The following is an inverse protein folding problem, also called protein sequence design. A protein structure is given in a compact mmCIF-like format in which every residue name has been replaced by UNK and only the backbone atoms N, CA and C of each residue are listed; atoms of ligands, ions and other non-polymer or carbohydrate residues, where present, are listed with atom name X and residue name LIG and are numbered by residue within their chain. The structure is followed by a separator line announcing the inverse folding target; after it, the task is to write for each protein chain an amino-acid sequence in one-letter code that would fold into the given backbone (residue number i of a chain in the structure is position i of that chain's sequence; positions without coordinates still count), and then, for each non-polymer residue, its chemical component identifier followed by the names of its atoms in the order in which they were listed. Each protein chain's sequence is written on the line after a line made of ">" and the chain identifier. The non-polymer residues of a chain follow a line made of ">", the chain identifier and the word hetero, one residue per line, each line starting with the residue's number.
data_IF_322683022537
#
_entry.id   IF_322683022537
#
_cell.length_a   1.000
_cell.length_b   1.000
_cell.length_c   1.000
_cell.angle_alpha   90.00
_cell.angle_beta   90.00
_cell.angle_gamma   90.00
#
_symmetry.space_group_name_H-M   'P 1'
#
loop_
_entity.id
_entity.type
_entity.pdbx_description
1 polymer ?
#
# COMPACT_ATOMS: atom_id res chain seq x y z
N UNK A 1 -0.31 59.49 49.34
CA UNK A 1 -0.71 59.52 50.62
C UNK A 1 0.42 58.17 50.44
N UNK A 2 1.46 57.56 51.31
CA UNK A 2 2.30 57.55 51.51
C UNK A 2 2.28 56.00 52.04
N UNK A 3 2.63 54.78 51.50
CA UNK A 3 4.21 54.08 51.96
C UNK A 3 4.29 53.60 53.18
N UNK A 4 5.41 52.38 52.49
CA UNK A 4 6.29 51.94 53.86
C UNK A 4 5.43 51.11 55.09
N UNK A 5 5.61 49.61 55.56
CA UNK A 5 7.55 49.73 55.39
C UNK A 5 7.23 47.85 55.73
N UNK A 6 8.56 47.09 55.64
CA UNK A 6 9.10 45.97 55.97
C UNK A 6 9.05 45.09 57.71
N UNK A 7 8.60 44.19 57.93
CA UNK A 7 10.01 43.42 58.46
C UNK A 7 10.21 41.95 58.80
N UNK A 8 11.56 41.63 58.22
CA UNK A 8 11.76 40.17 58.42
C UNK A 8 12.85 39.80 59.61
N UNK A 9 13.33 38.60 59.75
CA UNK A 9 13.87 38.27 61.22
C UNK A 9 13.02 37.65 62.61
N UNK A 10 13.45 36.68 62.75
CA UNK A 10 14.48 35.71 62.92
C UNK A 10 13.75 34.37 63.91
N UNK A 11 14.58 32.67 63.70
CA UNK A 11 14.45 32.23 64.99
C UNK A 11 14.96 30.45 64.55
N UNK A 12 16.23 30.70 64.73
CA UNK A 12 17.03 29.31 64.38
C UNK A 12 16.74 28.27 65.29
N UNK A 13 16.54 26.69 65.12
CA UNK A 13 16.28 25.53 65.86
C UNK A 13 17.05 24.22 64.92
N UNK A 14 18.51 23.96 65.42
CA UNK A 14 18.92 22.68 64.87
C UNK A 14 18.19 21.09 65.50
N UNK A 15 18.73 20.04 65.00
CA UNK A 15 18.96 18.91 65.15
C UNK A 15 19.29 18.61 66.58
N UNK A 16 18.86 16.72 66.84
CA UNK A 16 19.53 16.09 67.64
C UNK A 16 18.85 14.50 67.37
N UNK A 17 19.93 13.66 66.50
CA UNK A 17 19.56 12.29 66.66
C UNK A 17 19.59 11.21 68.13
N UNK A 18 18.90 10.15 67.82
CA UNK A 18 19.82 8.80 68.97
C UNK A 18 18.41 7.72 68.75
N UNK A 19 19.45 7.03 68.13
CA UNK A 19 18.99 5.48 67.95
C UNK A 19 18.92 4.47 69.25
N UNK A 20 18.15 3.22 69.10
CA UNK A 20 18.15 2.31 69.98
C UNK A 20 17.98 1.22 69.38
N UNK A 21 18.23 -0.10 69.43
CA UNK A 21 18.36 -1.33 68.92
C UNK A 21 18.37 -2.46 70.45
N UNK A 22 17.84 -3.73 69.75
CA UNK A 22 18.06 -4.25 70.58
C UNK A 22 17.21 -4.89 72.26
N UNK A 23 16.44 -5.96 72.00
CA UNK A 23 15.68 -7.34 71.69
C UNK A 23 15.14 -8.13 72.86
N UNK A 24 14.23 -9.00 72.46
CA UNK A 24 13.74 -10.24 72.86
C UNK A 24 13.26 -10.31 74.27
N UNK A 25 11.98 -10.23 74.38
CA UNK A 25 11.59 -11.68 75.34
C UNK A 25 10.03 -12.11 74.97
N UNK A 26 9.71 -13.33 73.98
CA UNK A 26 7.77 -13.75 74.08
C UNK A 26 7.23 -13.69 75.48
N UNK A 27 5.92 -14.20 74.98
CA UNK A 27 5.66 -15.29 73.58
C UNK A 27 3.74 -15.22 74.16
N UNK A 28 3.53 -15.75 73.01
CA UNK A 28 1.92 -16.28 72.75
C UNK A 28 0.94 -15.39 72.80
N UNK A 29 0.20 -14.99 71.66
CA UNK A 29 -1.57 -15.22 71.50
C UNK A 29 -1.29 -14.88 69.83
N UNK A 30 -2.12 -16.38 69.58
CA UNK A 30 -2.55 -16.38 67.66
C UNK A 30 -3.31 -15.22 67.24
N UNK A 31 -3.65 -15.28 66.19
CA UNK A 31 -4.15 -14.01 65.24
C UNK A 31 -4.30 -13.80 63.76
N UNK A 32 -4.54 -14.35 62.83
CA UNK A 32 -3.86 -13.69 61.52
C UNK A 32 -3.44 -12.88 60.95
N UNK A 33 -2.46 -12.83 60.16
CA UNK A 33 -1.68 -12.16 59.70
C UNK A 33 -2.42 -11.63 58.51
N UNK A 34 -2.76 -10.80 58.21
CA UNK A 34 -2.60 -9.71 57.01
C UNK A 34 -1.93 -9.01 56.25
N UNK A 35 -0.99 -10.11 55.43
CA UNK A 35 -0.33 -9.65 54.73
C UNK A 35 -0.74 -9.03 53.62
N UNK A 36 -0.37 -7.47 53.81
CA UNK A 36 -0.50 -6.65 52.34
C UNK A 36 0.06 -7.06 51.22
N UNK A 37 -1.08 -7.72 50.58
CA UNK A 37 -0.48 -8.37 48.94
C UNK A 37 -1.82 -8.03 47.83
N UNK A 38 -2.45 -6.88 47.97
CA UNK A 38 -3.76 -6.16 47.60
C UNK A 38 -2.91 -5.25 46.19
N UNK A 39 -2.02 -5.39 46.11
CA UNK A 39 -1.26 -4.84 44.76
C UNK A 39 -1.44 -6.25 43.65
N UNK A 40 -2.51 -6.84 43.22
CA UNK A 40 -2.90 -7.64 42.16
C UNK A 40 -2.66 -7.24 41.00
N UNK A 41 -1.87 -6.87 40.37
CA UNK A 41 -1.99 -6.52 38.92
C UNK A 41 -2.79 -6.79 38.43
N UNK A 42 -4.05 -6.02 37.82
CA UNK A 42 -5.18 -6.15 37.05
C UNK A 42 -4.28 -6.30 35.61
N UNK A 43 -4.21 -7.38 35.57
CA UNK A 43 -3.87 -7.47 34.02
C UNK A 43 -4.98 -7.72 33.27
N UNK A 44 -4.85 -6.74 32.87
CA UNK A 44 -6.10 -5.98 31.64
C UNK A 44 -6.55 -7.56 30.75
N UNK A 45 -7.24 -8.08 31.14
CA UNK A 45 -7.63 -9.31 30.36
C UNK A 45 -7.66 -9.39 28.84
N UNK A 46 -7.10 -9.63 28.20
CA UNK A 46 -7.00 -9.73 26.78
C UNK A 46 -8.29 -9.58 26.23
N UNK A 47 -8.98 -9.26 25.50
CA UNK A 47 -10.50 -9.03 25.05
C UNK A 47 -10.40 -10.57 23.93
N UNK A 48 -11.74 -11.19 23.69
CA UNK A 48 -11.99 -12.48 23.03
C UNK A 48 -12.19 -12.13 22.01
N UNK A 49 -11.69 -12.49 21.04
CA UNK A 49 -11.85 -12.32 19.21
C UNK A 49 -13.34 -13.04 19.06
N UNK A 50 -13.85 -11.87 17.98
CA UNK A 50 -15.01 -12.05 17.92
C UNK A 50 -15.21 -13.51 16.59
N UNK A 51 -16.24 -14.19 16.92
CA UNK A 51 -16.33 -15.42 15.71
C UNK A 51 -16.62 -14.64 14.55
N UNK A 52 -15.90 -15.30 13.70
CA UNK A 52 -16.17 -13.99 12.06
C UNK A 52 -17.53 -15.59 11.61
N UNK A 53 -17.53 -16.68 11.39
CA UNK A 53 -18.38 -17.58 11.03
C UNK A 53 -18.03 -17.93 9.63
N UNK A 54 -19.07 -17.39 8.43
CA UNK A 54 -18.25 -17.73 6.80
C UNK A 54 -17.84 -16.54 6.96
N UNK A 55 -17.83 -15.31 7.48
CA UNK A 55 -16.97 -14.15 6.87
C UNK A 55 -15.57 -14.13 6.98
N UNK A 56 -15.01 -15.37 7.85
CA UNK A 56 -13.47 -16.05 7.82
C UNK A 56 -13.13 -16.52 6.50
N UNK A 57 -13.77 -16.93 5.70
CA UNK A 57 -13.42 -17.43 4.33
C UNK A 57 -13.03 -16.32 3.40
N UNK A 58 -13.69 -15.01 3.39
CA UNK A 58 -13.38 -14.11 3.18
C UNK A 58 -12.08 -12.86 3.02
N UNK A 59 -11.50 -12.94 2.31
CA UNK A 59 -10.65 -11.68 1.60
C UNK A 59 -11.35 -10.34 1.87
N UNK A 60 -12.07 -10.11 1.03
CA UNK A 60 -13.12 -8.92 0.41
C UNK A 60 -14.53 -9.16 0.17
N UNK A 61 -15.37 -7.96 1.26
CA UNK A 61 -17.08 -8.72 1.06
C UNK A 61 -17.13 -6.59 0.83
N UNK A 62 -17.73 -6.57 -0.31
CA UNK A 62 -18.63 -5.30 -0.58
C UNK A 62 -19.99 -4.70 -0.15
N UNK A 63 -20.60 -5.58 0.77
CA UNK A 63 -21.61 -5.24 1.30
C UNK A 63 -23.08 -4.92 -0.21
N UNK A 64 -23.71 -4.85 0.04
CA UNK A 64 -25.20 -4.74 -1.46
C UNK A 64 -24.43 -3.53 -2.33
N UNK A 65 -23.20 -3.05 -2.63
CA UNK A 65 -23.24 -1.78 -3.27
C UNK A 65 -21.18 -2.33 -4.25
N UNK A 66 -20.81 -3.62 -3.90
CA UNK A 66 -20.07 -4.59 -4.82
C UNK A 66 -18.27 -3.76 -4.18
N UNK A 67 -17.66 -4.26 -4.97
CA UNK A 67 -16.07 -4.34 -5.06
C UNK A 67 -15.67 -3.66 -6.42
N UNK A 68 -14.94 -2.22 -6.69
CA UNK A 68 -14.20 -1.99 -7.15
C UNK A 68 -12.77 -1.60 -7.05
N UNK A 69 -12.74 -2.11 -8.44
CA UNK A 69 -10.94 -1.80 -8.54
C UNK A 69 -10.03 -1.18 -9.33
N UNK A 70 -9.69 -0.11 -9.23
CA UNK A 70 -8.83 0.94 -10.38
C UNK A 70 -7.16 0.92 -10.49
N UNK A 71 -6.73 -0.46 -10.20
CA UNK A 71 -5.47 -0.31 -10.36
C UNK A 71 -5.25 -1.46 -11.32
N UNK A 72 -3.90 -1.82 -11.75
CA UNK A 72 -3.45 -3.13 -12.70
C UNK A 72 -2.59 -4.30 -11.59
N UNK A 73 -2.13 -4.08 -10.46
CA UNK A 73 -1.26 -4.64 -9.71
C UNK A 73 -2.61 -5.08 -8.16
N UNK A 74 -3.62 -4.87 -8.44
CA UNK A 74 -4.36 -5.11 -7.39
C UNK A 74 -4.89 -7.29 -7.63
N UNK A 75 -4.41 -7.64 -5.84
CA UNK A 75 -4.60 -8.73 -5.83
C UNK A 75 -5.35 -9.26 -4.34
N UNK A 76 -5.85 -10.22 -5.11
CA UNK A 76 -7.26 -10.42 -3.88
C UNK A 76 -7.11 -11.47 -3.22
N UNK A 77 -6.25 -11.96 -2.26
CA UNK A 77 -5.79 -13.75 -2.06
C UNK A 77 -6.61 -14.22 -0.94
N UNK A 78 -7.38 -14.92 -1.34
CA UNK A 78 -8.40 -15.40 -0.46
C UNK A 78 -10.11 -15.44 -1.31
N UNK A 79 -11.39 -15.36 -0.74
CA UNK A 79 -12.50 -15.14 -1.52
C UNK A 79 -13.01 -13.67 -1.54
N UNK A 80 -13.59 -13.42 -2.50
CA UNK A 80 -14.26 -11.86 -2.89
C UNK A 80 -15.86 -12.37 -3.02
N UNK A 81 -17.10 -11.54 -2.31
CA UNK A 81 -18.45 -11.01 -2.70
C UNK A 81 -19.03 -10.07 -2.77
N UNK A 82 -20.21 -10.28 -2.69
CA UNK A 82 -21.30 -9.22 -2.45
C UNK A 82 -23.06 -10.16 -2.55
N UNK A 83 -23.69 -8.83 -1.72
CA UNK A 83 -24.69 -9.38 -1.82
C UNK A 83 -25.70 -8.63 -2.81
N UNK A 84 -24.77 -7.40 -3.68
CA UNK A 84 -25.37 -6.62 -4.71
C UNK A 84 -25.43 -7.95 -6.08
N UNK A 85 -25.81 -7.30 -7.13
CA UNK A 85 -25.42 -7.90 -8.72
C UNK A 85 -24.38 -7.95 -8.72
N UNK A 86 -23.83 -9.15 -9.37
CA UNK A 86 -22.48 -9.57 -9.73
C UNK A 86 -21.80 -8.55 -11.14
N UNK A 87 -22.28 -7.54 -11.40
CA UNK A 87 -22.46 -6.14 -11.94
C UNK A 87 -21.51 -5.48 -11.25
N UNK A 88 -21.68 -5.25 -9.88
CA UNK A 88 -21.31 -4.64 -8.92
C UNK A 88 -20.27 -4.57 -8.87
N UNK A 89 -19.35 -5.50 -9.10
CA UNK A 89 -17.97 -6.59 -9.08
C UNK A 89 -17.04 -5.74 -10.14
N UNK A 90 -16.50 -4.54 -10.10
CA UNK A 90 -15.23 -4.22 -11.63
C UNK A 90 -14.17 -4.46 -11.42
N UNK A 91 -13.27 -4.38 -12.61
CA UNK A 91 -12.25 -4.53 -12.45
C UNK A 91 -11.45 -5.37 -11.78
N UNK A 92 -12.05 -6.75 -11.98
CA UNK A 92 -11.57 -7.79 -11.48
C UNK A 92 -11.59 -9.00 -12.17
N UNK A 93 -10.85 -10.38 -12.78
CA UNK A 93 -10.99 -11.43 -12.85
C UNK A 93 -10.77 -12.39 -11.69
N UNK A 94 -11.34 -13.49 -11.91
CA UNK A 94 -11.21 -14.84 -10.71
C UNK A 94 -10.49 -16.00 -12.18
N UNK A 95 -10.59 -17.31 -11.87
CA UNK A 95 -10.59 -18.26 -12.51
C UNK A 95 -11.59 -18.60 -13.25
N UNK A 96 -12.49 -18.13 -12.95
CA UNK A 96 -13.59 -18.50 -13.72
C UNK A 96 -14.35 -16.87 -14.75
N UNK A 97 -14.21 -16.22 -14.56
CA UNK A 97 -15.18 -14.77 -15.24
C UNK A 97 -14.02 -13.65 -15.20
N UNK A 98 -14.25 -12.80 -15.82
CA UNK A 98 -13.83 -11.51 -16.11
C UNK A 98 -14.98 -10.43 -15.41
N UNK A 99 -14.65 -9.34 -14.53
CA UNK A 99 -15.81 -8.26 -13.88
C UNK A 99 -15.60 -7.07 -14.87
N UNK A 100 -15.92 -7.10 -15.61
CA UNK A 100 -15.74 -5.55 -15.98
C UNK A 100 -14.41 -5.18 -16.01
N UNK A 101 -13.14 -5.36 -16.79
CA UNK A 101 -11.81 -5.66 -17.35
C UNK A 101 -11.96 -4.48 -17.86
N UNK A 102 -10.31 -3.44 -17.82
CA UNK A 102 -9.72 -3.15 -19.20
C UNK A 102 -8.51 -3.19 -18.50
N UNK A 103 -7.56 -2.71 -19.62
CA UNK A 103 -6.01 -2.27 -19.43
C UNK A 103 -5.89 -1.66 -18.19
N UNK A 104 -6.65 -0.86 -17.48
CA UNK A 104 -6.47 -0.02 -16.66
C UNK A 104 -6.89 -0.77 -15.09
N UNK A 105 -7.62 -1.64 -15.53
CA UNK A 105 -8.08 -2.19 -13.76
C UNK A 105 -8.16 -3.73 -13.95
N UNK A 106 -6.91 -3.98 -14.02
CA UNK A 106 -6.86 -5.95 -13.92
C UNK A 106 -6.42 -5.91 -12.43
N UNK A 107 -7.51 -6.90 -12.12
CA UNK A 107 -7.47 -7.24 -10.44
C UNK A 107 -7.36 -9.28 -10.38
N UNK A 108 -6.27 -9.82 -9.82
CA UNK A 108 -6.87 -10.50 -9.38
C UNK A 108 -7.36 -11.52 -8.41
N UNK A 109 -8.41 -12.43 -8.43
CA UNK A 109 -9.08 -12.75 -7.13
C UNK A 109 -8.24 -14.27 -7.20
N UNK A 110 -7.77 -14.91 -6.43
CA UNK A 110 -7.15 -16.00 -6.19
C UNK A 110 -8.35 -17.27 -5.90
N UNK A 111 -9.22 -16.91 -5.07
CA UNK A 111 -10.18 -17.88 -4.26
C UNK A 111 -11.58 -16.90 -5.13
N UNK A 112 -12.62 -18.00 -4.38
CA UNK A 112 -13.88 -18.32 -5.08
C UNK A 112 -14.67 -16.41 -5.35
N UNK A 113 -15.30 -16.11 -6.12
CA UNK A 113 -16.10 -15.01 -6.28
C UNK A 113 -17.82 -15.09 -6.15
N UNK A 114 -18.58 -14.63 -4.78
CA UNK A 114 -19.61 -15.10 -4.65
C UNK A 114 -20.62 -13.68 -4.44
N UNK A 115 -21.65 -13.97 -5.68
CA UNK A 115 -22.22 -12.66 -5.33
C UNK A 115 -23.99 -13.36 -5.85
N UNK A 116 -24.86 -12.54 -6.19
CA UNK A 116 -26.08 -12.84 -7.33
C UNK A 116 -25.60 -12.65 -8.49
N UNK A 117 -26.88 -13.26 -9.36
CA UNK A 117 -26.92 -12.79 -10.95
C UNK A 117 -26.27 -11.86 -11.31
N UNK A 118 -25.74 -11.99 -12.76
CA UNK A 118 -25.51 -13.07 -13.73
C UNK A 118 -24.69 -14.30 -13.56
N UNK A 119 -24.01 -13.59 -12.45
CA UNK A 119 -22.24 -14.76 -12.91
C UNK A 119 -22.53 -15.67 -11.85
N UNK A 120 -23.30 -15.00 -10.56
CA UNK A 120 -23.40 -16.20 -9.22
C UNK A 120 -24.70 -17.08 -9.46
N UNK A 121 -24.34 -17.96 -8.79
CA UNK A 121 -25.75 -18.78 -8.43
C UNK A 121 -27.03 -18.46 -7.27
N UNK A 122 -28.09 -19.11 -7.11
CA UNK A 122 -28.30 -18.59 -5.70
C UNK A 122 -27.64 -19.00 -4.50
N UNK A 123 -27.19 -20.31 -4.87
CA UNK A 123 -26.19 -20.83 -3.95
C UNK A 123 -25.16 -19.97 -3.39
N UNK A 124 -24.51 -19.15 -4.08
CA UNK A 124 -23.25 -18.08 -4.00
C UNK A 124 -23.71 -17.26 -3.11
N UNK A 125 -25.23 -16.33 -3.84
CA UNK A 125 -25.91 -15.27 -3.13
C UNK A 125 -26.29 -15.49 -1.75
N UNK A 126 -26.83 -17.30 -1.30
CA UNK A 126 -26.71 -17.50 -0.18
C UNK A 126 -25.79 -17.20 0.84
N UNK A 127 -24.42 -17.96 0.39
CA UNK A 127 -23.32 -17.61 1.01
C UNK A 127 -22.84 -16.12 1.34
N UNK A 128 -23.13 -15.35 0.17
CA UNK A 128 -22.50 -14.46 0.37
C UNK A 128 -23.71 -13.71 1.80
N UNK A 129 -25.02 -14.00 1.39
CA UNK A 129 -25.74 -13.45 2.74
C UNK A 129 -25.56 -13.92 4.27
N UNK A 130 -25.24 -15.08 4.13
CA UNK A 130 -24.17 -15.37 5.37
C UNK A 130 -23.31 -14.76 5.70
N UNK A 131 -22.23 -14.39 4.48
CA UNK A 131 -21.04 -13.31 5.38
C UNK A 131 -21.54 -12.23 5.71
N UNK A 132 -22.63 -11.93 5.29
CA UNK A 132 -22.75 -10.59 5.71
C UNK A 132 -23.53 -10.58 6.82
N UNK A 133 -24.44 -11.72 7.28
CA UNK A 133 -24.96 -11.80 8.27
C UNK A 133 -24.04 -11.87 9.69
N UNK A 134 -22.96 -12.81 9.34
CA UNK A 134 -21.86 -12.97 10.41
C UNK A 134 -20.82 -11.96 10.72
N UNK A 135 -20.50 -11.17 9.45
CA UNK A 135 -19.62 -10.04 9.83
C UNK A 135 -20.33 -8.74 10.24
N UNK A 136 -21.84 -8.72 10.26
CA UNK A 136 -22.66 -7.68 10.73
C UNK A 136 -22.55 -8.46 12.41
N UNK A 137 -22.86 -9.71 12.96
CA UNK A 137 -22.93 -9.90 14.03
C UNK A 137 -21.65 -9.74 15.15
N UNK A 138 -20.33 -10.30 14.06
CA UNK A 138 -18.81 -9.90 14.70
C UNK A 138 -18.67 -8.11 14.49
N UNK A 139 -19.47 -7.37 13.89
CA UNK A 139 -19.22 -6.26 14.44
C UNK A 139 -19.78 -5.56 15.07
N UNK A 140 -21.07 -6.34 15.76
CA UNK A 140 -22.13 -5.80 16.54
C UNK A 140 -21.78 -6.50 18.32
N UNK A 141 -20.79 -7.36 18.07
CA UNK A 141 -19.88 -8.43 19.30
C UNK A 141 -18.85 -7.20 19.54
N UNK A 142 -17.99 -6.62 18.74
CA UNK A 142 -17.03 -5.89 19.02
C UNK A 142 -17.41 -4.57 19.45
N UNK A 143 -18.13 -4.24 18.82
CA UNK A 143 -19.07 -3.05 19.21
C UNK A 143 -19.26 -2.91 21.11
N UNK A 144 -19.64 -4.13 21.23
CA UNK A 144 -20.39 -4.54 22.35
C UNK A 144 -19.37 -4.65 23.43
N UNK A 145 -18.36 -4.85 22.96
CA UNK A 145 -17.21 -4.93 24.36
C UNK A 145 -16.68 -3.41 25.19
N UNK A 146 -16.67 -4.05 26.78
CA UNK A 146 -16.67 -2.84 27.09
C UNK A 146 -15.70 -1.77 26.62
N UNK A 147 -15.79 -0.67 26.51
CA UNK A 147 -15.24 0.59 25.97
C UNK A 147 -14.00 0.25 26.61
N UNK A 148 -12.70 0.51 26.06
CA UNK A 148 -10.93 0.64 25.93
C UNK A 148 -10.37 2.17 26.48
N UNK A 149 -9.38 2.13 26.34
CA UNK A 149 -8.16 3.78 26.24
C UNK A 149 -8.08 4.39 25.24
N UNK A 150 -7.92 5.32 25.20
CA UNK A 150 -7.86 6.06 23.99
C UNK A 150 -6.61 6.73 24.30
N UNK A 151 -5.30 6.27 24.12
CA UNK A 151 -4.13 6.95 24.12
C UNK A 151 -3.63 7.91 23.69
N UNK A 152 -4.37 8.02 22.59
CA UNK A 152 -3.73 9.40 21.64
C UNK A 152 -4.89 10.07 21.27
N UNK A 153 -5.93 10.18 21.91
CA UNK A 153 -7.18 10.98 21.49
C UNK A 153 -7.97 11.01 20.10
N UNK A 154 -7.88 9.63 19.67
CA UNK A 154 -7.55 9.43 18.13
C UNK A 154 -6.84 9.21 17.09
N UNK A 155 -5.80 9.87 17.51
CA UNK A 155 -4.27 9.20 16.65
C UNK A 155 -3.65 8.40 17.53
N UNK A 156 -2.98 7.56 16.69
CA UNK A 156 -2.90 6.20 17.22
C UNK A 156 -0.61 6.05 16.32
N UNK A 157 -1.32 6.67 15.26
CA UNK A 157 0.29 6.75 14.96
C UNK A 157 1.66 7.12 15.74
N UNK A 158 2.58 6.74 15.32
CA UNK A 158 3.82 6.52 16.69
C UNK A 158 3.35 5.81 17.64
N UNK A 159 2.43 5.47 18.70
CA UNK A 159 2.04 4.93 19.19
C UNK A 159 2.78 3.08 19.02
N UNK A 160 3.20 2.63 20.58
CA UNK A 160 2.97 1.15 21.00
C UNK A 160 2.04 0.48 21.76
N UNK A 161 0.67 0.03 20.47
CA UNK A 161 -0.17 -0.75 21.77
C UNK A 161 -0.04 -2.16 22.30
N UNK A 162 -0.17 -2.45 23.45
CA UNK A 162 -0.27 -3.78 24.24
C UNK A 162 -1.68 -4.53 23.69
N UNK A 163 -1.89 -5.71 23.93
CA UNK A 163 -3.14 -6.07 23.74
C UNK A 163 -3.89 -5.32 24.81
N UNK A 164 -5.18 -5.57 23.94
CA UNK A 164 -6.71 -4.65 24.27
C UNK A 164 -7.82 -3.82 23.52
N UNK A 165 -8.91 -3.81 24.09
CA UNK A 165 -9.88 -2.78 23.80
C UNK A 165 -9.08 -1.40 23.93
N UNK A 166 -9.67 -0.52 22.93
CA UNK A 166 -9.52 0.77 22.25
C UNK A 166 -10.07 1.48 21.83
N UNK A 167 -11.08 1.93 22.63
CA UNK A 167 -12.37 3.25 21.49
C UNK A 167 -11.45 4.70 21.87
N UNK A 168 -12.26 4.93 20.55
CA UNK A 168 -11.85 6.36 20.29
C UNK A 168 -12.89 7.18 21.00
N UNK A 169 -12.66 8.46 21.49
CA UNK A 169 -13.24 9.05 22.45
C UNK A 169 -13.86 10.32 21.49
N UNK A 170 -13.44 11.05 20.48
CA UNK A 170 -13.71 11.50 19.27
C UNK A 170 -14.52 10.89 18.32
N UNK A 171 -14.38 9.72 18.21
CA UNK A 171 -15.47 8.61 17.42
C UNK A 171 -14.55 7.85 16.15
N UNK A 172 -13.22 8.95 15.82
CA UNK A 172 -12.33 8.59 14.67
C UNK A 172 -11.58 8.28 15.22
N UNK A 173 -10.79 6.78 14.32
CA UNK A 173 -9.32 6.76 14.82
C UNK A 173 -8.31 7.27 13.31
N UNK A 174 -7.23 7.62 13.54
CA UNK A 174 -5.96 8.45 13.10
C UNK A 174 -4.64 6.97 12.69
N UNK A 175 -3.87 7.15 12.18
CA UNK A 175 -3.02 6.34 11.76
C UNK A 175 -2.03 7.16 10.98
N UNK A 176 -1.56 8.21 11.00
CA UNK A 176 -1.18 9.19 10.36
C UNK A 176 -0.04 9.77 11.22
N UNK A 177 1.74 10.37 10.26
CA UNK A 177 2.61 11.09 10.68
C UNK A 177 3.24 10.27 11.30
N UNK A 178 3.35 8.74 11.37
CA UNK A 178 4.11 7.42 11.80
C UNK A 178 3.38 6.03 11.87
N UNK A 179 3.66 5.36 12.01
CA UNK A 179 3.54 3.74 11.89
C UNK A 179 2.98 3.43 13.30
N UNK A 180 1.93 2.90 13.27
CA UNK A 180 1.52 1.81 14.77
C UNK A 180 2.10 0.91 14.70
N UNK A 181 2.43 0.69 15.73
CA UNK A 181 3.20 -0.81 16.54
C UNK A 181 2.21 -1.65 17.76
N UNK A 182 1.68 -2.57 17.07
CA UNK A 182 0.98 -3.75 18.12
C UNK A 182 2.15 -4.64 18.57
N UNK A 183 1.84 -4.65 19.98
CA UNK A 183 3.45 -5.22 20.69
C UNK A 183 2.38 -6.45 21.22
N UNK A 184 2.31 -8.04 20.95
CA UNK A 184 1.98 -9.02 21.07
C UNK A 184 2.87 -9.17 22.89
N UNK A 185 3.83 -8.82 23.05
CA UNK A 185 4.82 -8.97 24.58
C UNK A 185 4.84 -10.33 24.60
N UNK A 186 5.28 -11.08 23.62
CA UNK A 186 5.31 -12.72 23.39
C UNK A 186 4.00 -13.81 23.58
N UNK A 187 3.00 -13.12 23.65
CA UNK A 187 1.75 -13.81 23.43
C UNK A 187 1.22 -13.70 21.77
N UNK A 188 1.43 -15.10 21.42
CA UNK A 188 1.03 -15.26 20.06
C UNK A 188 -0.54 -14.83 19.80
N UNK A 189 -1.43 -15.66 20.91
CA UNK A 189 -3.13 -15.60 20.97
C UNK A 189 -3.33 -13.58 21.35
N UNK A 190 -2.63 -13.00 21.36
CA UNK A 190 -3.01 -11.56 22.00
C UNK A 190 -3.88 -11.18 20.79
N UNK A 191 -4.77 -9.90 21.86
CA UNK A 191 -6.35 -9.60 20.85
C UNK A 191 -6.07 -8.16 20.89
N UNK A 192 -6.27 -7.25 19.98
CA UNK A 192 -6.88 -6.24 19.82
C UNK A 192 -8.49 -6.15 19.14
N UNK A 193 -8.45 -4.81 19.94
CA UNK A 193 -9.95 -4.39 19.25
C UNK A 193 -10.10 -3.34 19.20
N UNK A 194 -10.21 -2.44 17.95
CA UNK A 194 -10.58 -1.15 18.09
C UNK A 194 -11.88 -0.20 17.51
N UNK A 195 -12.76 -0.34 18.53
CA UNK A 195 -13.94 0.57 18.56
C UNK A 195 -14.02 2.43 18.00
N UNK A 196 -14.65 2.59 16.71
CA UNK A 196 -14.79 4.09 16.47
C UNK A 196 -16.38 4.23 16.17
N UNK A 197 -17.13 5.02 16.60
CA UNK A 197 -18.21 5.43 15.98
C UNK A 197 -18.34 5.78 14.68
N UNK A 198 -17.07 6.61 14.44
CA UNK A 198 -17.16 7.30 12.61
C UNK A 198 -16.38 6.33 12.12
N UNK A 199 -15.36 6.90 11.66
CA UNK A 199 -13.81 6.38 10.13
C UNK A 199 -13.18 5.65 11.08
N UNK A 200 -12.02 5.67 10.27
CA UNK A 200 -10.54 4.84 10.77
C UNK A 200 -10.13 5.91 9.15
N UNK A 201 -9.27 6.00 9.47
CA UNK A 201 -7.78 7.25 8.45
C UNK A 201 -6.39 6.18 8.83
N UNK A 202 -5.70 6.05 7.97
CA UNK A 202 -4.26 5.69 7.96
C UNK A 202 -3.48 6.12 6.75
N UNK A 203 -2.44 6.49 6.78
CA UNK A 203 -1.99 7.59 5.97
C UNK A 203 -2.68 9.37 5.65
N UNK A 204 -1.84 9.60 5.02
CA UNK A 204 -2.95 10.91 4.55
C UNK A 204 -2.35 10.66 3.08
N UNK A 205 -3.23 11.75 2.25
CA UNK A 205 -2.68 12.10 0.85
C UNK A 205 -1.66 11.74 -0.19
N UNK A 206 -0.39 12.28 0.85
CA UNK A 206 1.19 12.29 0.55
C UNK A 206 1.36 11.23 1.08
N UNK A 207 1.69 10.76 1.80
CA UNK A 207 2.13 9.46 2.63
C UNK A 207 1.47 8.36 3.59
N UNK A 208 2.20 7.05 3.29
CA UNK A 208 0.87 5.89 3.58
C UNK A 208 1.65 5.81 5.14
N UNK A 209 0.94 5.33 6.03
CA UNK A 209 1.64 4.35 7.47
C UNK A 209 0.84 3.21 7.65
N UNK A 210 2.01 2.53 8.30
CA UNK A 210 1.30 1.38 8.35
C UNK A 210 0.87 1.00 9.79
N UNK A 211 0.56 -0.64 9.80
CA UNK A 211 0.44 -1.23 11.21
C UNK A 211 1.05 -2.27 11.83
N UNK A 212 2.58 -1.89 12.63
CA UNK A 212 3.51 -2.83 12.35
C UNK A 212 3.29 -3.84 13.94
N UNK A 213 3.40 -5.32 13.31
CA UNK A 213 3.06 -6.10 14.60
C UNK A 213 4.68 -6.68 14.91
N UNK A 214 4.48 -7.24 16.25
CA UNK A 214 6.03 -7.04 16.78
C UNK A 214 5.45 -8.03 17.58
N UNK A 215 6.67 -8.89 18.47
CA UNK A 215 6.88 -9.76 19.65
C UNK A 215 5.53 -10.90 19.05
N UNK A 216 5.35 -11.45 18.37
CA UNK A 216 4.02 -11.98 18.32
C UNK A 216 2.67 -11.72 17.19
N UNK A 217 2.68 -10.81 17.63
CA UNK A 217 1.28 -10.44 17.05
C UNK A 217 1.27 -10.29 15.80
N UNK A 218 0.09 -11.27 15.30
CA UNK A 218 -0.39 -12.04 14.28
C UNK A 218 -1.81 -10.98 13.93
N UNK A 219 -2.16 -10.84 12.26
CA UNK A 219 -2.63 -9.82 12.05
C UNK A 219 -4.11 -10.57 12.23
N UNK A 220 -4.75 -11.73 12.29
CA UNK A 220 -5.75 -12.22 12.63
C UNK A 220 -6.65 -12.08 13.76
N UNK A 221 -5.81 -11.81 14.77
CA UNK A 221 -6.32 -10.98 16.24
C UNK A 221 -6.38 -9.71 16.48
N UNK A 222 -6.26 -9.02 15.31
CA UNK A 222 -6.73 -7.90 14.90
C UNK A 222 -7.63 -7.24 14.56
N UNK A 223 -8.61 -6.65 14.85
CA UNK A 223 -10.32 -6.05 14.54
C UNK A 223 -10.06 -5.00 14.55
N UNK A 224 -10.89 -4.29 14.04
CA UNK A 224 -11.10 -2.95 13.50
C UNK A 224 -12.20 -2.90 13.08
N UNK A 225 -13.50 -2.26 14.41
CA UNK A 225 -14.92 -2.18 14.29
C UNK A 225 -15.09 -0.24 13.85
N UNK A 226 -15.25 -0.55 12.42
CA UNK A 226 -15.65 0.90 12.26
C UNK A 226 -17.07 1.52 11.73
N UNK A 227 -17.68 2.55 12.44
CA UNK A 227 -18.56 2.81 12.85
C UNK A 227 -19.83 3.76 11.06
N UNK A 228 -18.43 3.80 10.34
CA UNK A 228 -19.04 4.25 9.15
C UNK A 228 -18.17 3.92 8.14
N UNK A 229 -17.02 4.91 7.56
CA UNK A 229 -15.97 4.43 6.29
C UNK A 229 -14.62 4.41 6.74
N UNK A 230 -13.82 3.41 6.07
CA UNK A 230 -11.92 3.61 6.36
C UNK A 230 -11.55 3.53 5.06
N UNK A 231 -10.85 4.56 5.23
CA UNK A 231 -9.66 4.94 3.92
C UNK A 231 -8.17 4.78 4.35
N UNK A 232 -7.42 4.20 3.82
CA UNK A 232 -6.03 3.53 3.98
C UNK A 232 -5.48 3.57 2.97
N UNK A 233 -4.43 4.62 3.29
CA UNK A 233 -3.33 4.80 2.55
C UNK A 233 -3.65 5.38 1.05
N UNK A 234 -4.24 6.66 1.45
CA UNK A 234 -4.62 7.72 -0.06
C UNK A 234 -3.50 7.78 -1.14
N UNK A 235 -2.35 7.50 -0.63
CA UNK A 235 -0.94 8.01 -1.24
C UNK A 235 -0.71 6.87 -2.11
N UNK A 236 -1.22 5.36 -1.73
CA UNK A 236 -0.69 4.39 -1.98
C UNK A 236 0.12 3.83 -1.01
N UNK A 237 0.82 2.87 -0.99
CA UNK A 237 1.85 1.77 -0.45
C UNK A 237 1.71 1.81 1.08
N UNK A 238 2.21 1.43 2.26
CA UNK A 238 2.02 0.88 3.43
C UNK A 238 1.73 -0.34 3.53
N UNK A 239 1.54 -1.13 5.02
CA UNK A 239 1.20 -1.96 5.43
C UNK A 239 0.05 -1.87 6.15
N UNK A 240 -1.15 -2.32 6.33
CA UNK A 240 -2.09 -2.42 7.02
C UNK A 240 -2.33 -3.37 7.40
N UNK A 241 -2.54 -4.50 8.97
CA UNK A 241 -2.90 -5.49 9.61
C UNK A 241 -4.27 -4.69 10.26
N UNK A 242 -4.77 -6.42 9.87
CA UNK A 242 -6.27 -7.14 10.52
C UNK A 242 -7.12 -6.46 9.96
N UNK A 243 -8.34 -7.80 10.50
CA UNK A 243 -9.74 -7.58 9.65
C UNK A 243 -10.80 -6.14 10.05
N UNK A 244 -10.40 -5.55 8.97
CA UNK A 244 -12.13 -4.57 8.89
C UNK A 244 -13.28 -4.62 8.78
N UNK A 245 -13.78 -4.07 9.92
CA UNK A 245 -15.61 -4.28 10.17
C UNK A 245 -16.26 -2.74 9.33
N UNK A 246 -16.60 -2.20 8.73
CA UNK A 246 -17.32 -0.90 7.96
C UNK A 246 -18.16 -0.75 7.82
N UNK A 247 -19.09 -0.22 8.38
CA UNK A 247 -20.43 0.32 8.40
C UNK A 247 -20.61 0.89 6.52
N UNK A 248 -20.11 1.86 6.41
CA UNK A 248 -19.83 2.74 5.29
C UNK A 248 -18.92 2.57 4.07
N UNK A 249 -18.33 1.34 3.72
CA UNK A 249 -17.36 1.12 2.66
C UNK A 249 -15.72 1.26 3.62
N UNK A 250 -15.01 1.42 2.39
CA UNK A 250 -13.87 1.61 2.75
C UNK A 250 -12.79 1.58 1.35
N UNK A 251 -11.92 2.43 1.26
CA UNK A 251 -11.02 2.76 0.40
C UNK A 251 -9.83 2.45 0.33
N UNK A 252 -9.06 1.89 -0.24
CA UNK A 252 -7.87 1.94 -0.50
C UNK A 252 -7.16 2.27 -1.74
N UNK A 253 -5.98 3.19 -0.91
CA UNK A 253 -5.63 3.95 -2.34
C UNK A 253 -6.04 5.07 -2.84
N UNK A 254 -5.62 5.97 -4.35
CA UNK A 254 -6.45 6.72 -5.00
C UNK A 254 -5.92 5.97 -6.66
N UNK A 255 -6.85 6.61 -7.11
CA UNK A 255 -6.42 6.41 -8.90
C UNK A 255 -5.36 7.12 -9.27
N UNK A 256 -4.31 6.65 -10.01
CA UNK A 256 -2.76 7.27 -10.13
C UNK A 256 -1.74 6.82 -10.00
N UNK A 257 -2.03 6.47 -8.47
CA UNK A 257 -0.85 5.90 -7.12
C UNK A 257 -0.50 4.22 -7.89
N UNK A 258 1.12 4.45 -8.62
CA UNK A 258 1.74 3.24 -8.47
C UNK A 258 2.25 2.36 -7.34
N UNK A 259 2.11 3.15 -6.40
CA UNK A 259 2.13 2.18 -5.06
C UNK A 259 1.88 1.27 -4.32
N UNK A 260 2.20 -0.36 -4.02
CA UNK A 260 0.88 -1.13 -4.05
C UNK A 260 0.51 -0.89 -2.55
N UNK A 261 -0.49 -0.69 -2.31
CA UNK A 261 -1.04 -0.98 -0.39
C UNK A 261 -1.03 -1.96 -0.19
N UNK A 262 -0.64 -3.09 0.67
CA UNK A 262 -1.47 -4.48 1.34
C UNK A 262 -2.01 -4.05 2.70
N UNK A 263 -2.82 -5.05 2.69
CA UNK A 263 -3.53 -5.22 3.54
C UNK A 263 -3.43 -7.28 4.09
N UNK A 264 -2.60 -7.32 5.30
CA UNK A 264 -3.12 -8.72 5.69
C UNK A 264 -4.26 -9.24 6.62
N UNK A 265 -4.85 -9.34 6.23
CA UNK A 265 -6.34 -9.55 6.93
C UNK A 265 -7.44 -9.35 5.98
N UNK A 266 -7.93 -8.84 6.62
CA UNK A 266 -9.96 -8.82 5.62
C UNK A 266 -10.28 -7.26 5.24
N UNK A 267 -11.14 -6.87 4.37
CA UNK A 267 -11.80 -6.50 4.20
C UNK A 267 -13.47 -6.18 3.81
N UNK A 268 -14.11 -6.60 5.07
CA UNK A 268 -15.40 -6.58 5.16
C UNK A 268 -16.53 -4.88 5.48
N UNK A 269 -16.98 -4.93 4.57
CA UNK A 269 -17.79 -3.63 4.67
C UNK A 269 -19.39 -4.35 4.12
N UNK A 270 -20.03 -3.83 5.29
CA UNK A 270 -21.26 -4.09 5.66
C UNK A 270 -22.27 -3.82 5.02
N UNK A 271 -22.77 -2.45 4.18
CA UNK A 271 -23.31 -2.15 3.67
C UNK A 271 -22.89 -1.00 2.26
N UNK A 272 -22.29 -1.02 1.82
CA UNK A 272 -21.26 -0.52 1.27
C UNK A 272 -20.08 -0.75 0.51
N UNK A 273 -19.54 -0.32 -0.68
CA UNK A 273 -18.32 -0.59 -1.56
C UNK A 273 -17.36 -0.37 -0.73
N UNK A 274 -16.14 -1.79 -1.54
CA UNK A 274 -14.98 -1.37 -0.98
C UNK A 274 -14.47 -1.37 -2.02
N UNK A 275 -13.54 -0.14 -2.57
CA UNK A 275 -12.96 0.40 -3.85
C UNK A 275 -11.50 0.68 -3.39
N UNK A 276 -10.81 -0.10 -4.42
CA UNK A 276 -9.03 -0.23 -4.30
C UNK A 276 -8.62 0.38 -5.46
N UNK A 277 -7.28 0.50 -5.29
CA UNK A 277 -6.06 1.12 -6.34
C UNK A 277 -5.00 0.24 -5.90
N UNK A 278 -3.96 -0.52 -6.86
CA UNK A 278 -3.07 -1.04 -6.35
C UNK A 278 -3.19 -1.72 -5.14
N UNK A 279 -3.61 -2.57 -4.93
CA UNK A 279 -4.21 -3.32 -3.54
C UNK A 279 -4.32 -4.55 -3.21
N UNK A 280 -3.35 -5.09 -2.49
CA UNK A 280 -2.57 -6.55 -2.09
C UNK A 280 -4.03 -6.45 -0.52
N UNK A 281 -4.96 -7.60 -0.66
CA UNK A 281 -5.22 -8.14 0.72
C UNK A 281 -5.06 -9.99 0.66
N UNK A 282 -4.71 -10.01 1.64
CA UNK A 282 -3.73 -11.27 2.23
C UNK A 282 -4.88 -12.08 3.48
N UNK A 283 -5.97 -12.98 3.20
CA UNK A 283 -6.68 -12.79 4.44
C UNK A 283 -6.31 -13.80 5.26
N UNK A 284 -5.06 -14.59 5.34
CA UNK A 284 -4.69 -15.54 6.09
C UNK A 284 -3.68 -14.25 7.25
N UNK A 285 -4.25 -13.38 7.01
CA UNK A 285 -3.16 -12.30 7.54
C UNK A 285 -1.59 -12.38 7.80
N UNK A 286 -1.20 -13.42 6.87
CA UNK A 286 0.38 -14.12 6.40
C UNK A 286 0.65 -12.91 5.08
N UNK A 287 1.76 -12.31 5.01
CA UNK A 287 2.17 -11.69 4.35
C UNK A 287 2.29 -12.55 3.32
N UNK A 288 1.79 -12.73 2.08
CA UNK A 288 1.80 -13.33 0.81
C UNK A 288 3.39 -12.16 0.09
N UNK A 289 4.58 -13.21 -0.06
CA UNK A 289 5.45 -12.70 -1.10
C UNK A 289 4.34 -12.22 -2.52
N UNK A 290 4.46 -11.06 -2.66
CA UNK A 290 3.71 -10.45 -3.88
C UNK A 290 5.13 -10.84 -5.00
N UNK A 291 4.35 -11.65 -5.49
CA UNK A 291 5.01 -11.80 -7.58
C UNK A 291 5.47 -10.03 -7.66
N UNK A 292 7.36 -10.18 -7.53
CA UNK A 292 6.89 -9.05 -8.32
C UNK A 292 7.17 -9.55 -9.47
N UNK A 293 5.73 -8.25 -9.94
CA UNK A 293 6.01 -7.78 -11.50
C UNK A 293 6.93 -7.31 -11.54
N UNK A 294 8.41 -8.23 -11.73
CA UNK A 294 9.29 -7.95 -12.54
C UNK A 294 8.48 -7.27 -13.14
N UNK A 295 8.41 -6.18 -13.49
CA UNK A 295 8.47 -5.27 -15.19
C UNK A 295 9.61 -5.74 -14.91
N UNK A 296 9.77 -6.89 -16.64
CA UNK A 296 11.04 -6.41 -17.07
C UNK A 296 10.86 -5.17 -17.95
N UNK A 297 10.85 -4.42 -17.23
CA UNK A 297 11.61 -3.36 -17.90
C UNK A 297 12.45 -3.91 -18.51
N UNK A 298 12.36 -3.39 -19.88
CA UNK A 298 13.17 -4.46 -21.07
C UNK A 298 14.70 -3.91 -20.89
N UNK A 299 15.36 -4.58 -20.25
CA UNK A 299 16.60 -5.27 -19.44
C UNK A 299 17.61 -4.15 -19.96
N UNK A 300 17.90 -2.95 -19.64
CA UNK A 300 18.58 -1.76 -20.29
C UNK A 300 20.05 -2.09 -20.36
N UNK A 301 20.17 -2.26 -21.67
CA UNK A 301 21.39 -2.71 -22.04
C UNK A 301 22.81 -1.49 -22.41
N UNK A 302 22.90 -0.95 -21.20
CA UNK A 302 23.62 0.52 -21.07
C UNK A 302 25.09 0.90 -22.29
N UNK A 303 25.17 -0.16 -23.28
CA UNK A 303 25.60 -0.10 -24.30
C UNK A 303 25.64 -1.43 -25.63
N UNK A 304 25.35 -0.90 -26.47
CA UNK A 304 25.50 -1.70 -27.66
C UNK A 304 26.12 -1.14 -28.34
N UNK A 305 27.08 -1.65 -29.14
CA UNK A 305 28.25 -0.97 -30.48
C UNK A 305 28.05 -2.17 -31.27
N UNK A 306 27.52 -1.79 -31.91
CA UNK A 306 27.10 -2.91 -33.27
C UNK A 306 28.25 -2.43 -35.23
N UNK A 307 29.13 -3.62 -35.22
CA UNK A 307 29.85 -2.94 -36.63
C UNK A 307 29.69 -4.35 -37.39
N UNK A 308 29.94 -3.34 -38.69
CA UNK A 308 29.53 -4.73 -39.44
C UNK A 308 29.41 -3.88 -40.78
N UNK A 309 29.90 -4.88 -42.19
CA UNK A 309 30.14 -4.16 -43.39
C UNK A 309 29.44 -5.22 -44.76
N UNK A 310 28.24 -5.79 -43.92
CA UNK A 310 27.73 -6.47 -44.94
C UNK A 310 26.37 -7.46 -44.75
N UNK A 311 26.27 -6.86 -43.33
CA UNK A 311 24.76 -7.85 -42.95
C UNK A 311 23.39 -6.44 -42.70
N UNK A 312 22.05 -7.34 -43.16
CA UNK A 312 20.86 -6.12 -42.89
C UNK A 312 20.68 -6.44 -41.59
N UNK A 313 20.63 -5.05 -40.68
CA UNK A 313 20.16 -5.35 -39.12
C UNK A 313 19.21 -4.28 -39.25
N UNK A 314 18.58 -4.89 -37.75
CA UNK A 314 17.19 -4.03 -37.08
C UNK A 314 17.43 -4.20 -35.84
N UNK A 315 17.75 -2.92 -35.42
CA UNK A 315 17.99 -2.45 -33.99
C UNK A 315 16.35 -1.69 -33.82
N UNK A 316 16.41 -1.92 -32.13
CA UNK A 316 14.89 -1.00 -31.84
C UNK A 316 15.60 -0.63 -30.45
N UNK A 317 15.04 0.22 -29.54
CA UNK A 317 16.03 0.53 -28.22
C UNK A 317 14.39 0.85 -27.43
N UNK A 318 14.14 0.77 -26.50
CA UNK A 318 13.05 1.34 -25.11
C UNK A 318 13.79 1.40 -23.99
N UNK A 319 13.16 2.66 -23.15
CA UNK A 319 13.60 2.99 -21.76
C UNK A 319 14.91 4.32 -21.94
N UNK A 320 15.92 4.40 -20.72
CA UNK A 320 16.50 5.66 -20.88
C UNK A 320 17.79 5.31 -20.98
N UNK A 321 17.97 4.47 -21.33
CA UNK A 321 19.76 4.08 -21.89
C UNK A 321 20.40 4.87 -22.93
N UNK A 322 21.65 4.43 -23.28
CA UNK A 322 22.33 4.81 -24.06
C UNK A 322 23.39 3.53 -25.45
N UNK A 323 23.02 3.91 -26.27
CA UNK A 323 23.15 3.61 -27.75
C UNK A 323 24.64 4.01 -28.75
N UNK A 324 25.06 3.09 -28.99
CA UNK A 324 26.41 3.87 -30.06
C UNK A 324 26.45 2.73 -31.59
N UNK A 325 25.42 3.40 -32.30
CA UNK A 325 25.84 2.85 -33.58
C UNK A 325 26.54 2.70 -34.78
N UNK A 326 27.72 1.76 -34.85
CA UNK A 326 28.52 2.77 -35.96
C UNK A 326 28.02 1.66 -37.87
N UNK A 327 27.85 2.48 -38.26
CA UNK A 327 27.20 1.44 -39.79
C UNK A 327 28.55 1.44 -40.76
N UNK A 328 29.90 1.11 -41.10
CA UNK A 328 30.45 0.70 -41.94
C UNK A 328 29.88 0.28 -43.02
N UNK A 329 29.00 -0.18 -43.66
CA UNK A 329 28.77 -0.31 -45.17
C UNK A 329 27.14 -1.60 -45.09
N UNK A 330 26.68 -1.42 -43.86
CA UNK A 330 25.62 -2.45 -44.23
C UNK A 330 24.03 -1.60 -44.81
N UNK A 331 23.03 -2.40 -44.44
CA UNK A 331 21.88 -2.06 -44.37
C UNK A 331 21.41 -1.81 -42.78
N UNK A 332 20.99 -0.55 -42.58
CA UNK A 332 21.07 -0.28 -41.07
C UNK A 332 19.44 0.33 -40.61
N UNK A 333 18.74 -0.38 -39.66
CA UNK A 333 17.57 0.36 -39.15
C UNK A 333 17.65 0.43 -38.32
N UNK A 334 17.46 1.53 -37.30
CA UNK A 334 17.72 2.29 -35.79
C UNK A 334 16.52 2.58 -35.93
N UNK A 335 15.63 2.10 -34.72
CA UNK A 335 14.33 2.84 -33.87
C UNK A 335 14.59 3.08 -32.13
N UNK A 336 14.31 4.23 -32.13
CA UNK A 336 14.26 4.98 -30.52
C UNK A 336 12.77 5.02 -30.35
N UNK A 337 12.34 4.49 -28.97
CA UNK A 337 11.10 4.10 -28.21
C UNK A 337 10.76 4.83 -27.38
N UNK A 338 12.23 5.54 -26.01
CA UNK A 338 12.84 5.78 -25.44
C UNK A 338 12.39 7.66 -25.14
N UNK A 339 13.04 7.30 -23.82
CA UNK A 339 13.66 8.39 -23.49
C UNK A 339 15.19 8.88 -23.25
N UNK A 340 15.82 7.74 -23.99
CA UNK A 340 17.08 7.35 -23.77
C UNK A 340 18.12 8.18 -25.30
N UNK A 341 19.25 7.52 -25.25
CA UNK A 341 20.17 8.23 -26.41
C UNK A 341 20.78 7.53 -27.43
N UNK A 342 20.17 7.63 -28.41
CA UNK A 342 21.06 6.71 -29.39
C UNK A 342 22.49 7.52 -30.29
N UNK A 343 23.21 7.10 -30.36
CA UNK A 343 24.55 7.78 -31.55
C UNK A 343 24.59 6.96 -32.25
N UNK A 344 24.34 7.73 -33.52
CA UNK A 344 24.69 6.61 -34.91
C UNK A 344 25.90 7.40 -35.57
N UNK A 345 27.03 6.76 -36.26
CA UNK A 345 27.79 6.66 -37.14
C UNK A 345 27.45 6.22 -38.57
N UNK A 346 27.41 6.43 -39.27
CA UNK A 346 26.86 6.14 -40.94
C UNK A 346 27.90 6.36 -41.62
N UNK A 347 28.96 5.58 -41.87
CA UNK A 347 30.26 5.63 -42.80
C UNK A 347 30.07 4.89 -43.89
N UNK A 348 28.61 4.02 -44.64
CA UNK A 348 28.87 3.58 -45.30
C UNK A 348 26.98 2.64 -46.07
N UNK A 349 26.34 3.03 -46.92
CA UNK A 349 25.36 2.26 -47.49
C UNK A 349 23.80 2.96 -46.65
N UNK A 350 23.22 2.14 -46.59
CA UNK A 350 21.62 2.73 -46.47
C UNK A 350 21.35 2.98 -44.71
N UNK A 351 21.23 4.10 -44.44
CA UNK A 351 20.03 3.71 -43.02
C UNK A 351 19.30 4.52 -43.04
N UNK A 352 18.15 3.88 -42.12
CA UNK A 352 16.53 4.09 -41.69
C UNK A 352 16.83 4.46 -40.31
N UNK A 353 16.64 5.65 -39.97
CA UNK A 353 16.35 5.84 -38.44
C UNK A 353 15.19 6.62 -38.33
N UNK A 354 14.72 6.15 -37.09
CA UNK A 354 12.88 6.56 -36.36
C UNK A 354 13.53 6.89 -35.05
N UNK A 355 12.87 8.07 -35.09
CA UNK A 355 12.42 8.17 -33.56
C UNK A 355 11.27 8.68 -33.21
N UNK A 356 10.49 8.01 -32.00
CA UNK A 356 9.30 7.72 -31.65
C UNK A 356 9.25 8.39 -30.10
N UNK A 357 10.28 7.91 -29.77
CA UNK A 357 10.31 8.54 -28.29
C UNK A 357 10.41 10.38 -27.98
N UNK A 358 10.60 10.53 -26.84
CA UNK A 358 10.96 11.39 -26.03
C UNK A 358 12.57 11.92 -25.70
N UNK A 359 13.54 10.97 -26.26
CA UNK A 359 14.87 10.64 -26.03
C UNK A 359 15.82 12.14 -26.79
N UNK A 360 16.94 11.82 -26.89
CA UNK A 360 17.89 11.99 -27.85
C UNK A 360 18.53 11.19 -28.97
N UNK A 361 18.03 11.65 -30.20
CA UNK A 361 18.91 10.83 -31.56
C UNK A 361 19.95 11.21 -32.42
N UNK A 362 21.17 11.09 -31.96
CA UNK A 362 22.17 12.02 -32.84
C UNK A 362 23.23 11.12 -33.90
N UNK A 363 23.13 11.60 -35.39
CA UNK A 363 23.34 10.94 -36.40
C UNK A 363 24.49 11.55 -37.27
N UNK A 364 25.84 11.03 -37.44
CA UNK A 364 26.80 12.02 -37.84
C UNK A 364 27.16 10.66 -39.52
N UNK A 365 26.81 11.25 -40.33
CA UNK A 365 26.18 10.28 -41.51
C UNK A 365 27.25 11.11 -42.46
N UNK A 366 28.53 10.00 -42.82
CA UNK A 366 29.43 10.06 -43.89
C UNK A 366 29.09 9.32 -45.41
N UNK A 367 28.10 8.87 -45.27
CA UNK A 367 27.83 7.80 -46.38
C UNK A 367 27.56 8.54 -47.92
N UNK A 368 27.66 7.42 -48.69
CA UNK A 368 27.39 7.07 -50.22
C UNK A 368 25.94 6.71 -50.16
N UNK A 369 25.44 6.12 -49.83
CA UNK A 369 23.76 5.71 -50.02
C UNK A 369 22.80 6.64 -49.36
N UNK A 370 21.77 6.63 -49.29
CA UNK A 370 20.29 6.93 -48.89
C UNK A 370 20.22 7.21 -47.32
N UNK A 371 20.35 8.16 -46.72
CA UNK A 371 19.34 8.11 -45.68
C UNK A 371 18.28 8.46 -45.38
N UNK A 372 17.26 7.85 -44.48
CA UNK A 372 16.08 8.32 -43.73
C UNK A 372 15.81 8.40 -42.30
N UNK A 373 15.45 9.49 -42.12
CA UNK A 373 15.48 9.99 -40.81
C UNK A 373 13.65 10.09 -40.70
N UNK A 374 13.32 9.40 -39.70
CA UNK A 374 11.72 9.91 -39.50
C UNK A 374 12.03 10.38 -37.87
N UNK A 375 11.12 11.23 -37.73
CA UNK A 375 10.98 11.71 -36.16
C UNK A 375 9.31 11.77 -36.09
N UNK A 376 8.75 10.93 -35.51
CA UNK A 376 7.14 10.89 -34.89
C UNK A 376 7.17 10.84 -33.69
N UNK A 377 7.73 11.21 -32.92
CA UNK A 377 8.22 11.24 -31.06
C UNK A 377 8.37 13.27 -30.76
N UNK A 378 8.48 13.37 -29.57
CA UNK A 378 8.67 14.25 -29.00
C UNK A 378 10.06 14.68 -28.86
N UNK A 379 11.11 13.72 -29.03
CA UNK A 379 12.57 13.71 -28.83
C UNK A 379 13.24 14.48 -29.76
N UNK A 380 14.17 14.69 -29.58
CA UNK A 380 14.84 15.46 -30.47
C UNK A 380 16.14 14.96 -31.28
N UNK A 381 16.00 15.56 -32.74
CA UNK A 381 17.05 14.56 -33.67
C UNK A 381 17.88 15.58 -33.77
N UNK A 382 19.03 15.31 -34.10
CA UNK A 382 20.52 15.48 -34.62
C UNK A 382 20.76 15.08 -35.88
N UNK A 383 20.90 15.56 -37.13
CA UNK A 383 21.53 15.00 -38.42
C UNK A 383 22.81 15.68 -38.71
N UNK A 384 24.16 15.04 -38.82
CA UNK A 384 24.89 15.67 -39.20
C UNK A 384 25.48 15.54 -40.32
N UNK A 385 25.68 15.67 -41.64
CA UNK A 385 26.09 15.38 -42.89
C UNK A 385 27.25 15.97 -43.85
N UNK A 386 28.09 14.71 -43.60
CA UNK A 386 29.30 15.46 -44.90
C UNK A 386 29.02 14.33 -45.88
N UNK A 387 28.33 13.67 -46.22
CA UNK A 387 28.50 12.87 -47.08
C UNK A 387 28.05 12.97 -48.45
N UNK A 388 28.10 12.85 -49.35
CA UNK A 388 27.40 13.53 -51.18
C UNK A 388 25.78 12.80 -50.99
N UNK A 389 25.57 11.90 -50.00
CA UNK A 389 23.94 11.22 -50.95
C UNK A 389 23.08 12.04 -49.67
N UNK A 390 22.04 12.52 -50.72
CA UNK A 390 20.57 13.14 -50.60
C UNK A 390 20.31 12.74 -49.05
N UNK A 391 19.75 13.17 -48.20
CA UNK A 391 19.52 12.94 -46.72
C UNK A 391 17.90 13.15 -46.51
N UNK A 392 17.06 12.50 -46.39
CA UNK A 392 15.86 12.78 -46.39
C UNK A 392 14.90 12.72 -44.76
N UNK A 393 14.40 13.75 -44.00
CA UNK A 393 14.52 13.77 -43.30
C UNK A 393 12.77 14.13 -42.66
N UNK A 394 11.87 13.41 -42.50
CA UNK A 394 10.35 13.21 -42.27
C UNK A 394 10.16 13.69 -40.61
N UNK A 395 9.14 14.57 -40.46
CA UNK A 395 9.11 14.91 -39.18
C UNK A 395 7.55 15.26 -38.92
N UNK A 396 6.82 14.90 -38.17
CA UNK A 396 5.58 15.13 -37.60
C UNK A 396 5.27 15.19 -36.53
N UNK A 397 6.52 15.22 -35.54
CA UNK A 397 6.00 15.59 -33.95
C UNK A 397 5.88 17.38 -33.83
N UNK A 398 5.64 17.47 -32.51
CA UNK A 398 5.25 19.19 -31.99
C UNK A 398 6.62 20.09 -31.45
N UNK A 399 7.31 20.13 -32.36
CA UNK A 399 8.26 21.34 -32.83
C UNK A 399 9.45 21.57 -31.80
N UNK A 400 10.89 21.18 -32.99
CA UNK A 400 11.57 22.45 -33.15
C UNK A 400 12.63 21.94 -33.93
N UNK A 401 12.58 22.47 -35.22
CA UNK A 401 14.05 21.86 -35.93
C UNK A 401 15.16 22.57 -36.46
N UNK A 402 16.72 22.92 -35.75
CA UNK A 402 17.57 23.70 -35.93
C UNK A 402 18.12 22.75 -36.91
N UNK A 403 17.95 23.13 -38.41
CA UNK A 403 19.21 22.87 -39.42
C UNK A 403 20.40 23.81 -39.56
N UNK A 404 21.82 23.60 -39.38
CA UNK A 404 22.69 23.64 -39.38
C UNK A 404 23.71 23.31 -40.49
N UNK A 405 23.88 24.09 -41.79
CA UNK A 405 24.62 24.14 -42.46
C UNK A 405 25.95 23.89 -42.28
#
# INVERSE_FOLDING_TARGET
>A
MNKQKNSLFSGLGVLLLAALVASCNSPLAQGSGITDDSLVSRGIASPTAPNLGVAETFAVFGGGAGVTNQGTMTMIVGDLGTTGASTMITGFHSSTFSYAETPLNVGSVSGLVYTDAPQGSPEDFAVAGSVAYDALAAFNYLASLPDGMDPGAGQLGGLTLIPGVYKSASGAFLVTGSDLTLDAQGDADAVWVFQMASSLTVGTPLASSSVILSNGAQAKNVYWQVGSAATINGAGGGTFAGTILARAGMTFSTAGNTLVTTLNGRALSLFAAVTMVNTVVNASGIPVEIPVVVNEEPTVVPSITITGSAADLVVAVAGNGFINVENNGGVVTATEVGTGIIAIVNNGAVLTATNTGNGIMTINSTCTGAVTVTNTGNGNVFVNATGAAAITVTHTGDEDYTYQN
#
